data_IF_282397562012
#
_entry.id   IF_282397562012
#
_cell.length_a   1.000
_cell.length_b   1.000
_cell.length_c   1.000
_cell.angle_alpha   90.00
_cell.angle_beta   90.00
_cell.angle_gamma   90.00
#
_symmetry.space_group_name_H-M   'P 1'
#
loop_
_entity.id
_entity.type
_entity.pdbx_description
1 polymer ?
#
# COMPACT_ATOMS: atom_id res chain seq x y z
N UNK A 1 -14.76 4.51 -26.16
CA UNK A 1 -14.98 4.19 -24.59
C UNK A 1 -13.45 3.90 -24.26
N UNK A 2 -12.81 5.03 -23.21
CA UNK A 2 -11.54 4.82 -23.20
C UNK A 2 -11.24 3.20 -21.99
N UNK A 3 -10.65 2.09 -22.43
CA UNK A 3 -10.49 0.73 -22.06
C UNK A 3 -10.85 1.07 -20.12
N UNK A 4 -11.87 0.86 -19.21
CA UNK A 4 -11.91 0.32 -18.28
C UNK A 4 -10.78 -0.88 -17.31
N UNK A 5 -10.18 0.10 -16.74
CA UNK A 5 -9.08 -0.39 -15.97
C UNK A 5 -9.38 -1.17 -15.07
N UNK A 6 -8.45 -2.70 -15.79
CA UNK A 6 -8.84 -4.09 -14.95
C UNK A 6 -7.79 -3.75 -13.41
N UNK A 7 -8.23 -3.20 -12.49
CA UNK A 7 -7.97 -2.88 -11.54
C UNK A 7 -7.35 -4.23 -10.74
N UNK A 8 -7.87 -4.80 -10.59
CA UNK A 8 -7.48 -6.60 -9.97
C UNK A 8 -6.25 -7.09 -10.74
N UNK A 9 -5.79 -7.50 -12.41
CA UNK A 9 -4.87 -7.36 -13.07
C UNK A 9 -3.83 -6.18 -12.75
N UNK A 10 -4.03 -4.63 -12.58
CA UNK A 10 -3.41 -3.56 -12.24
C UNK A 10 -2.42 -3.92 -11.49
N UNK A 11 -3.16 -4.35 -9.83
CA UNK A 11 -2.88 -4.20 -8.35
C UNK A 11 -1.81 -5.77 -9.13
N UNK A 12 -2.08 -6.86 -9.14
CA UNK A 12 -1.04 -7.86 -9.22
C UNK A 12 0.16 -7.80 -9.52
N UNK A 13 -0.10 -6.85 -10.66
CA UNK A 13 1.52 -6.41 -11.67
C UNK A 13 1.98 -5.44 -11.18
N UNK A 14 1.60 -4.36 -10.49
CA UNK A 14 2.31 -3.59 -9.62
C UNK A 14 2.83 -4.30 -8.27
N UNK A 15 2.31 -5.29 -7.72
CA UNK A 15 2.34 -5.80 -6.63
C UNK A 15 3.62 -6.63 -6.69
N UNK A 16 3.93 -7.21 -7.97
CA UNK A 16 4.50 -8.45 -8.38
C UNK A 16 6.65 -6.80 -8.71
N UNK A 17 6.17 -5.57 -8.81
CA UNK A 17 7.09 -5.27 -8.87
C UNK A 17 7.52 -4.50 -7.35
N UNK A 18 6.66 -4.60 -6.52
CA UNK A 18 6.64 -3.77 -4.83
C UNK A 18 8.03 -4.49 -4.19
N UNK A 19 8.86 -3.69 -3.84
CA UNK A 19 10.38 -4.51 -2.47
C UNK A 19 10.40 -5.92 -2.96
N UNK A 20 10.87 -6.24 -3.97
CA UNK A 20 11.60 -7.43 -4.19
C UNK A 20 12.55 -8.32 -3.76
N UNK A 21 12.96 -7.05 -2.94
CA UNK A 21 13.75 -7.44 -1.63
C UNK A 21 13.60 -8.09 -0.40
N UNK A 22 12.01 -7.88 -0.24
CA UNK A 22 11.23 -8.15 0.88
C UNK A 22 10.78 -9.34 0.53
N UNK A 23 10.21 -10.72 1.31
CA UNK A 23 9.16 -11.52 1.30
C UNK A 23 8.06 -11.16 0.99
N UNK A 24 7.14 -11.60 -0.02
CA UNK A 24 5.88 -10.90 -0.59
C UNK A 24 4.57 -11.17 0.49
N UNK A 25 4.70 -11.81 1.35
CA UNK A 25 3.46 -12.28 2.10
C UNK A 25 3.95 -11.25 3.02
N UNK A 26 5.05 -10.73 3.78
CA UNK A 26 5.41 -9.80 4.33
C UNK A 26 5.31 -8.42 3.86
N UNK A 27 5.27 -8.36 2.52
CA UNK A 27 5.03 -6.80 1.60
C UNK A 27 3.23 -6.60 1.69
N UNK A 28 2.61 -7.76 1.79
CA UNK A 28 1.18 -7.86 1.97
C UNK A 28 0.79 -7.71 2.95
N UNK A 29 1.20 -7.98 4.20
CA UNK A 29 0.76 -7.58 5.05
C UNK A 29 0.89 -6.41 5.54
N UNK A 30 2.20 -5.53 5.45
CA UNK A 30 2.51 -4.50 5.70
C UNK A 30 2.22 -3.18 4.86
N UNK A 31 1.52 -3.60 3.53
CA UNK A 31 0.51 -3.00 2.76
C UNK A 31 -0.64 -3.18 3.59
N UNK A 32 -1.28 -4.03 3.86
CA UNK A 32 -3.09 -4.07 4.78
C UNK A 32 -2.73 -3.11 5.71
N UNK A 33 -1.53 -2.99 6.46
CA UNK A 33 -1.63 -2.51 7.65
C UNK A 33 -1.41 -1.46 7.37
N UNK A 34 -0.28 -0.75 6.69
CA UNK A 34 -0.65 0.56 6.26
C UNK A 34 -1.20 1.35 5.66
N UNK A 35 -2.42 0.44 4.69
CA UNK A 35 -3.79 1.05 4.22
C UNK A 35 -4.78 1.19 5.22
N UNK A 36 -4.84 0.65 6.24
CA UNK A 36 -6.05 0.38 7.09
C UNK A 36 -5.27 1.84 8.09
N UNK A 37 -4.23 1.63 8.45
CA UNK A 37 -3.79 3.10 9.29
C UNK A 37 -4.35 4.20 8.56
N UNK A 38 -3.56 4.67 7.27
CA UNK A 38 -3.76 5.50 6.73
C UNK A 38 -5.54 5.80 6.22
N UNK A 39 -6.45 4.94 6.37
CA UNK A 39 -7.46 5.14 6.18
C UNK A 39 -8.52 5.78 7.85
N UNK A 40 -7.76 4.91 8.92
CA UNK A 40 -8.18 5.32 10.21
C UNK A 40 -7.74 6.46 10.72
N UNK A 41 -6.84 7.22 10.37
CA UNK A 41 -5.97 8.51 10.50
C UNK A 41 -6.91 9.47 10.07
N UNK A 42 -7.74 9.11 9.21
CA UNK A 42 -8.56 9.92 8.21
C UNK A 42 -9.56 10.24 9.20
N UNK A 43 -10.43 8.99 9.78
CA UNK A 43 -11.23 9.58 10.58
C UNK A 43 -11.45 9.82 11.93
N UNK A 44 -10.02 9.24 12.51
CA UNK A 44 -9.44 9.33 14.15
C UNK A 44 -8.11 8.84 14.51
N UNK A 45 -7.38 10.39 14.10
CA UNK A 45 -5.63 10.14 14.19
C UNK A 45 -5.44 9.60 15.67
N UNK A 46 -4.75 8.75 15.76
CA UNK A 46 -3.62 7.89 16.90
C UNK A 46 -2.03 7.83 16.66
N UNK A 47 -1.57 8.53 17.52
CA UNK A 47 -0.46 8.47 17.02
C UNK A 47 0.31 7.20 17.62
N UNK A 48 -0.13 6.20 18.45
CA UNK A 48 0.69 4.79 18.19
C UNK A 48 0.46 4.26 16.81
N UNK A 49 -0.96 4.36 16.29
CA UNK A 49 -1.16 3.44 14.86
C UNK A 49 -0.24 4.41 13.88
N UNK A 50 -0.01 5.70 13.68
CA UNK A 50 1.14 6.53 13.03
C UNK A 50 2.33 6.42 13.30
N UNK A 51 3.19 6.08 14.43
CA UNK A 51 4.02 5.24 14.59
C UNK A 51 4.38 4.04 14.02
N UNK A 52 3.63 3.23 14.19
CA UNK A 52 3.72 2.15 13.50
C UNK A 52 3.89 2.17 11.91
N UNK A 53 2.88 2.86 11.15
CA UNK A 53 2.54 3.34 10.06
C UNK A 53 4.38 3.56 9.29
N UNK A 54 4.96 4.93 10.12
CA UNK A 54 6.31 5.34 9.99
C UNK A 54 6.92 4.43 10.47
N UNK A 55 7.18 3.42 10.96
CA UNK A 55 8.53 2.45 11.37
C UNK A 55 8.57 1.32 10.37
N UNK A 56 6.94 0.79 9.56
CA UNK A 56 6.76 0.15 8.60
C UNK A 56 7.31 0.38 6.93
N UNK A 57 6.91 1.98 6.85
CA UNK A 57 7.17 2.35 5.35
C UNK A 57 8.45 3.13 5.87
N UNK A 58 8.81 2.78 6.53
CA UNK A 58 10.93 3.53 6.82
C UNK A 58 11.61 2.18 6.86
N UNK A 59 10.67 1.20 6.17
CA UNK A 59 11.93 -0.47 6.00
C UNK A 59 11.39 -0.48 4.31
N UNK A 60 11.12 0.49 3.70
CA UNK A 60 10.64 0.88 2.68
C UNK A 60 11.51 1.62 1.56
N UNK A 61 11.84 1.62 -0.20
CA UNK A 61 12.32 1.83 -0.27
C UNK A 61 11.08 3.55 -0.99
N UNK A 62 11.20 4.76 -1.08
CA UNK A 62 10.60 5.73 -1.55
C UNK A 62 10.14 5.63 -2.63
N UNK A 63 10.33 4.50 -3.90
CA UNK A 63 9.50 4.12 -5.08
C UNK A 63 8.52 3.36 -4.68
N UNK A 64 8.78 2.29 -3.43
CA UNK A 64 8.08 1.48 -3.21
C UNK A 64 6.82 2.00 -2.22
N UNK A 65 7.26 2.76 -1.28
CA UNK A 65 6.16 3.42 -0.55
C UNK A 65 5.15 3.91 -1.48
N UNK A 66 5.64 4.76 -2.76
CA UNK A 66 4.82 5.07 -3.63
C UNK A 66 3.35 4.14 -4.49
N UNK A 67 4.34 2.91 -4.76
CA UNK A 67 3.83 1.83 -5.31
C UNK A 67 2.81 1.23 -3.98
N UNK A 68 3.12 0.96 -3.03
CA UNK A 68 2.33 1.32 -1.86
C UNK A 68 0.74 2.05 -1.60
N UNK A 69 1.13 3.20 -2.03
CA UNK A 69 -0.16 3.94 -2.22
C UNK A 69 -1.33 4.04 -3.50
N UNK A 70 -0.01 3.67 -4.59
CA UNK A 70 -1.19 3.28 -6.04
C UNK A 70 -1.37 1.75 -5.83
N UNK A 71 -0.87 0.16 -4.99
CA UNK A 71 -1.74 -0.14 -4.70
C UNK A 71 -2.96 -0.39 -3.80
N UNK A 72 -3.38 0.91 -3.30
CA UNK A 72 -4.69 1.33 -2.47
C UNK A 72 -5.59 1.97 -3.42
N UNK A 73 -4.97 2.53 -4.06
CA UNK A 73 -5.62 3.22 -5.35
C UNK A 73 -6.57 2.04 -6.15
N UNK A 74 -5.96 1.21 -6.36
CA UNK A 74 -6.37 0.22 -7.24
C UNK A 74 -7.01 -0.46 -6.66
N UNK A 75 -7.32 -0.73 -5.28
CA UNK A 75 -8.46 -1.50 -4.22
C UNK A 75 -9.16 -0.96 -4.20
N UNK A 76 -9.31 0.56 -4.18
CA UNK A 76 -10.40 1.38 -3.98
C UNK A 76 -11.18 2.14 -5.14
N UNK A 77 -10.50 1.44 -6.41
CA UNK A 77 -10.96 2.03 -7.67
C UNK A 77 -10.95 3.02 -8.42
N UNK A 78 -10.29 3.94 -7.73
CA UNK A 78 -9.69 5.50 -7.97
C UNK A 78 -8.81 5.62 -8.83
#
# INVERSE_FOLDING_TARGET
MPGMINHEKAFVKLFSQTARYHHRFKVFEDFISCSVIALENRLHFSEVREQKYLRTVGGYEKEDVTRMAQLLAHVVGV
#
